data_IF_271140368367
#
_entry.id   IF_271140368367
#
_cell.length_a   1.000
_cell.length_b   1.000
_cell.length_c   1.000
_cell.angle_alpha   90.00
_cell.angle_beta   90.00
_cell.angle_gamma   90.00
#
_symmetry.space_group_name_H-M   'P 1'
#
loop_
_entity.id
_entity.type
_entity.pdbx_description
1 polymer ?
#
# COMPACT_ATOMS: atom_id res chain seq x y z
N UNK A 1 21.23 -29.24 -22.78
CA UNK A 1 21.45 -28.87 -21.39
C UNK A 1 21.92 -27.57 -21.27
N UNK A 2 22.86 -27.08 -21.55
CA UNK A 2 23.09 -25.55 -22.16
C UNK A 2 22.26 -24.88 -22.92
N UNK A 3 22.00 -25.68 -24.12
CA UNK A 3 21.98 -25.06 -25.13
C UNK A 3 19.92 -25.04 -25.23
N UNK A 4 19.04 -25.83 -24.41
CA UNK A 4 18.04 -25.59 -24.25
C UNK A 4 17.75 -24.22 -23.16
N UNK A 5 18.12 -24.19 -22.23
CA UNK A 5 18.60 -22.41 -21.63
C UNK A 5 18.57 -21.62 -22.81
N UNK A 6 19.56 -21.33 -23.00
CA UNK A 6 19.78 -20.20 -24.54
C UNK A 6 18.16 -19.92 -25.11
N UNK A 7 17.89 -20.77 -25.90
CA UNK A 7 17.06 -21.20 -26.65
C UNK A 7 15.74 -20.56 -25.90
N UNK A 8 15.52 -20.44 -24.74
CA UNK A 8 14.32 -20.39 -23.79
C UNK A 8 14.66 -18.72 -23.81
N UNK A 9 16.15 -18.29 -23.22
CA UNK A 9 16.12 -16.89 -23.05
C UNK A 9 15.90 -16.15 -24.38
N UNK A 10 16.23 -16.25 -25.13
CA UNK A 10 15.82 -15.78 -26.78
C UNK A 10 14.64 -15.48 -26.88
N UNK A 11 13.58 -16.32 -26.76
CA UNK A 11 12.61 -16.70 -27.09
C UNK A 11 11.61 -15.54 -25.50
N UNK A 12 12.15 -15.91 -24.67
CA UNK A 12 11.95 -14.64 -23.68
C UNK A 12 12.17 -12.82 -24.01
N UNK A 13 13.25 -12.81 -24.37
CA UNK A 13 14.02 -11.58 -25.31
C UNK A 13 13.34 -10.94 -26.14
N UNK A 14 13.14 -12.06 -27.31
CA UNK A 14 12.60 -11.71 -28.87
C UNK A 14 10.94 -10.98 -28.67
N UNK A 15 9.89 -12.12 -27.17
CA UNK A 15 8.93 -11.49 -26.82
C UNK A 15 8.87 -9.98 -26.25
N UNK A 16 9.68 -9.57 -25.80
CA UNK A 16 9.86 -8.37 -25.19
C UNK A 16 10.72 -7.06 -26.22
N UNK A 17 10.51 -7.81 -27.38
CA UNK A 17 11.23 -6.42 -28.41
C UNK A 17 9.95 -6.59 -29.38
N UNK A 18 8.49 -7.09 -29.60
CA UNK A 18 7.63 -6.24 -30.29
C UNK A 18 7.04 -5.81 -30.08
N UNK A 19 7.11 -3.82 -29.93
CA UNK A 19 5.76 -3.33 -29.71
C UNK A 19 4.96 -3.81 -30.78
N UNK A 20 4.03 -4.34 -30.42
CA UNK A 20 3.06 -4.43 -30.98
C UNK A 20 1.93 -2.52 -30.97
N UNK A 21 2.50 -2.16 -32.42
CA UNK A 21 1.50 -1.09 -32.28
C UNK A 21 0.08 -1.00 -32.81
N UNK A 22 -0.67 -1.14 -31.36
CA UNK A 22 -2.27 -1.12 -31.02
C UNK A 22 -2.61 0.55 -30.95
N UNK A 23 -3.02 1.00 -32.11
CA UNK A 23 -3.90 2.14 -31.98
C UNK A 23 -4.88 2.28 -30.61
N UNK A 24 -4.08 3.40 -29.76
CA UNK A 24 -5.32 4.65 -29.41
C UNK A 24 -6.45 3.86 -28.21
N UNK A 25 -6.14 2.87 -27.51
CA UNK A 25 -7.12 2.47 -26.28
C UNK A 25 -5.98 2.46 -24.83
N UNK A 26 -6.22 3.98 -24.50
CA UNK A 26 -5.92 4.06 -23.44
C UNK A 26 -4.99 3.22 -22.34
N UNK A 27 -3.37 4.01 -22.35
CA UNK A 27 -3.20 3.84 -20.98
C UNK A 27 -3.91 3.10 -20.01
N UNK A 28 -4.09 1.69 -19.31
CA UNK A 28 -4.61 1.17 -18.40
C UNK A 28 -3.57 1.49 -17.43
N UNK A 29 -3.72 2.64 -16.58
CA UNK A 29 -2.99 2.70 -15.33
C UNK A 29 -3.41 1.52 -14.68
N UNK A 30 -1.55 0.67 -14.68
CA UNK A 30 -2.09 -0.85 -13.93
C UNK A 30 -1.75 -0.12 -12.42
N UNK A 31 -2.73 0.27 -11.95
CA UNK A 31 -2.60 0.39 -10.55
C UNK A 31 -1.41 -0.24 -9.89
N UNK A 32 -0.23 -0.03 -9.21
CA UNK A 32 0.80 -0.54 -8.18
C UNK A 32 -0.04 -1.55 -7.92
N UNK A 33 -0.92 -1.17 -7.20
CA UNK A 33 -1.45 -1.95 -5.80
C UNK A 33 -2.55 -2.46 -6.07
N UNK A 34 -3.08 -3.66 -6.03
CA UNK A 34 -4.46 -3.92 -6.09
C UNK A 34 -5.80 -3.94 -5.16
N UNK A 35 -6.70 -3.91 -5.67
CA UNK A 35 -7.88 -3.52 -4.96
C UNK A 35 -7.80 -4.21 -3.68
N UNK A 36 -7.85 -5.65 -3.38
CA UNK A 36 -7.80 -6.24 -2.64
C UNK A 36 -6.87 -5.68 -0.96
N UNK A 37 -5.51 -5.44 -1.95
CA UNK A 37 -4.44 -5.10 -1.00
C UNK A 37 -4.65 -3.76 -0.22
N UNK A 38 -5.31 -2.82 -0.92
CA UNK A 38 -5.83 -1.39 -0.63
C UNK A 38 -7.31 -1.37 0.48
N UNK A 39 -7.79 -2.31 0.14
CA UNK A 39 -8.84 -3.02 1.57
C UNK A 39 -7.98 -3.07 2.50
N UNK A 40 -6.79 -3.77 2.51
CA UNK A 40 -6.22 -4.24 3.60
C UNK A 40 -5.61 -2.70 4.55
N UNK A 41 -5.16 -1.88 3.49
CA UNK A 41 -4.66 -0.66 4.22
C UNK A 41 -6.06 0.40 4.77
N UNK A 42 -6.60 0.01 4.18
CA UNK A 42 -8.28 0.91 4.99
C UNK A 42 -7.87 0.15 6.39
N UNK A 43 -8.59 -1.23 6.32
CA UNK A 43 -8.78 -2.35 7.32
C UNK A 43 -7.80 -1.71 8.34
N UNK A 44 -6.44 -1.67 8.17
CA UNK A 44 -5.26 -1.45 9.19
C UNK A 44 -5.39 -0.11 9.40
N UNK A 45 -5.73 1.12 8.83
CA UNK A 45 -5.60 2.61 9.23
C UNK A 45 -7.11 2.49 10.29
N UNK A 46 -8.44 1.76 10.14
CA UNK A 46 -9.30 1.60 10.86
C UNK A 46 -9.15 1.07 11.97
N UNK A 47 -8.54 0.01 12.31
CA UNK A 47 -8.38 -0.70 13.66
C UNK A 47 -6.91 0.07 14.93
N UNK A 48 -6.06 1.09 13.81
CA UNK A 48 -4.97 1.36 14.63
C UNK A 48 -5.45 2.78 14.98
N UNK A 49 -6.37 3.60 14.16
CA UNK A 49 -6.98 4.33 14.69
C UNK A 49 -7.86 4.71 15.71
N UNK A 50 -9.19 3.28 15.61
CA UNK A 50 -9.33 2.94 16.77
C UNK A 50 -9.07 2.59 17.84
N UNK A 51 -7.99 1.66 17.76
CA UNK A 51 -6.67 1.31 19.02
C UNK A 51 -6.79 2.54 19.70
N UNK A 52 -6.00 3.35 18.89
CA UNK A 52 -5.43 4.74 19.41
C UNK A 52 -6.50 5.49 20.02
N UNK A 53 -7.46 5.74 19.98
CA UNK A 53 -8.78 6.54 20.31
C UNK A 53 -8.95 5.73 21.45
N UNK A 54 -9.32 4.61 22.08
CA UNK A 54 -9.58 4.30 23.00
C UNK A 54 -8.54 4.77 24.05
N UNK A 55 -6.77 4.65 23.63
CA UNK A 55 -5.88 4.59 24.68
C UNK A 55 -5.70 6.17 24.72
N UNK A 56 -6.41 7.20 24.07
CA UNK A 56 -6.17 8.47 24.42
C UNK A 56 -7.22 8.48 25.71
N UNK A 57 -8.68 8.25 25.18
CA UNK A 57 -9.70 7.98 25.81
C UNK A 57 -9.23 7.93 27.46
N UNK A 58 -8.77 6.89 27.54
CA UNK A 58 -7.92 6.34 29.10
C UNK A 58 -7.19 7.31 29.31
N UNK A 59 -5.86 7.63 28.77
CA UNK A 59 -5.29 8.64 29.09
C UNK A 59 -5.95 10.30 29.72
N UNK A 60 -7.08 10.59 28.98
CA UNK A 60 -7.72 11.17 29.07
C UNK A 60 -8.73 11.25 30.67
N UNK A 61 -9.45 9.75 31.21
CA UNK A 61 -9.98 10.11 31.89
C UNK A 61 -8.74 9.66 33.10
N UNK A 62 -7.78 9.15 33.12
CA UNK A 62 -7.01 8.79 34.41
C UNK A 62 -5.77 10.40 34.81
N UNK A 63 -6.28 11.32 33.58
CA UNK A 63 -6.09 12.52 33.95
C UNK A 63 -4.13 12.40 33.78
N UNK A 64 -3.26 11.55 33.18
CA UNK A 64 -2.01 11.18 33.06
C UNK A 64 -1.40 12.31 32.50
N UNK A 65 -0.08 12.56 32.89
CA UNK A 65 0.96 13.58 32.11
C UNK A 65 0.34 13.58 30.75
N UNK A 66 0.07 15.23 29.92
CA UNK A 66 0.25 15.16 29.29
C UNK A 66 1.20 14.57 27.74
N UNK A 67 2.19 14.72 28.17
CA UNK A 67 3.83 13.83 27.71
C UNK A 67 3.19 12.81 26.89
N UNK A 68 2.22 11.91 27.48
CA UNK A 68 2.27 10.76 27.59
C UNK A 68 1.84 10.47 26.23
N UNK A 69 0.98 12.07 25.88
CA UNK A 69 -0.24 11.67 24.35
C UNK A 69 0.82 11.79 22.99
N UNK A 70 1.92 11.90 23.31
CA UNK A 70 2.87 12.37 22.34
C UNK A 70 3.04 10.68 21.26
N UNK A 71 3.06 9.70 22.56
CA UNK A 71 3.72 8.79 22.14
C UNK A 71 2.21 7.66 21.02
N UNK A 72 1.46 8.90 21.29
CA UNK A 72 0.09 8.05 19.85
C UNK A 72 0.34 9.08 18.79
N UNK A 73 1.12 9.36 19.10
CA UNK A 73 1.24 10.27 17.79
C UNK A 73 2.18 9.40 16.28
N UNK A 74 2.42 8.53 17.07
CA UNK A 74 3.12 7.37 15.74
C UNK A 74 2.07 6.37 14.86
N UNK A 75 1.09 5.82 16.07
CA UNK A 75 0.47 5.21 15.42
C UNK A 75 -0.52 5.83 14.85
N UNK A 76 -1.04 7.07 15.52
CA UNK A 76 -1.95 7.84 14.13
C UNK A 76 -1.66 8.73 13.10
N UNK A 77 0.04 8.98 13.23
CA UNK A 77 0.20 9.05 11.92
C UNK A 77 0.39 7.80 10.87
N UNK A 78 0.87 6.42 11.38
CA UNK A 78 0.63 5.51 11.00
C UNK A 78 -0.75 4.99 10.30
N UNK A 79 -1.56 5.64 10.97
CA UNK A 79 -3.19 5.46 10.82
C UNK A 79 -3.51 6.45 9.19
N UNK A 80 -3.16 7.22 9.32
CA UNK A 80 -3.40 8.50 8.46
C UNK A 80 -2.50 8.68 7.06
N UNK A 81 -1.33 7.79 7.23
CA UNK A 81 -0.20 7.43 6.01
C UNK A 81 -1.09 6.53 5.37
N UNK A 82 -1.57 5.13 6.08
CA UNK A 82 -2.35 3.65 5.33
C UNK A 82 -3.47 4.51 4.68
N UNK A 83 -4.35 5.90 5.33
CA UNK A 83 -5.73 5.70 4.96
C UNK A 83 -5.36 6.52 3.61
N UNK A 84 -4.17 7.40 3.35
CA UNK A 84 -4.02 8.13 2.32
C UNK A 84 -3.56 7.40 1.49
N UNK A 85 -2.97 6.15 1.76
CA UNK A 85 -2.51 4.78 0.52
C UNK A 85 -3.48 4.44 -0.11
N UNK A 86 -4.36 4.23 0.93
CA UNK A 86 -5.92 3.60 0.23
C UNK A 86 -6.83 4.44 -1.02
N UNK A 87 -6.55 6.05 -0.23
CA UNK A 87 -7.43 6.90 -1.01
C UNK A 87 -6.94 7.33 -2.49
N UNK A 88 -5.27 7.51 -2.55
CA UNK A 88 -4.73 7.52 -3.71
C UNK A 88 -4.28 6.49 -4.35
N UNK A 89 -4.70 6.51 -5.64
CA UNK A 89 -5.04 5.11 -6.49
C UNK A 89 -3.39 5.09 -7.67
N UNK A 90 -2.41 4.65 -6.73
CA UNK A 90 -1.67 4.84 -7.32
C UNK A 90 -1.01 3.19 -8.01
#
# INVERSE_FOLDING_TARGET
>A
MLTDSILKFSNLIFDSMNPEEGEGAGEVCIANISPKERKKRLNFAIRIFVFTSIILIILLILNVNPLWRLILFLPLASATSSFFQWRDKT
#
